data_IF_168751276481
#
_entry.id   IF_168751276481
#
_cell.length_a   1.000
_cell.length_b   1.000
_cell.length_c   1.000
_cell.angle_alpha   90.00
_cell.angle_beta   90.00
_cell.angle_gamma   90.00
#
_symmetry.space_group_name_H-M   'P 1'
#
loop_
_entity.id
_entity.type
_entity.pdbx_description
1 polymer ?
#
# COMPACT_ATOMS: atom_id res chain seq x y z
N UNK A 1 -12.23 -9.44 13.08
CA UNK A 1 -11.19 -8.41 12.21
C UNK A 1 -10.67 -7.68 12.47
N UNK A 2 -9.09 -7.49 12.52
CA UNK A 2 -8.60 -6.53 12.92
C UNK A 2 -8.51 -5.44 12.31
N UNK A 3 -9.27 -4.38 12.16
CA UNK A 3 -8.69 -3.59 11.44
C UNK A 3 -7.64 -2.37 12.13
N UNK A 4 -6.02 -2.62 11.50
CA UNK A 4 -4.82 -2.12 12.48
C UNK A 4 -3.79 -1.56 11.43
N UNK A 5 -2.82 -1.02 12.72
CA UNK A 5 -1.50 -0.75 11.92
C UNK A 5 -0.68 -1.89 12.17
N UNK A 6 0.71 -2.51 11.87
CA UNK A 6 1.17 -3.81 12.22
C UNK A 6 2.11 -3.35 11.62
N UNK A 7 3.41 -3.34 12.67
CA UNK A 7 4.68 -3.38 12.40
C UNK A 7 5.17 -4.11 11.05
N UNK A 8 5.61 -3.62 10.47
CA UNK A 8 6.66 -4.50 9.14
C UNK A 8 6.57 -5.89 10.07
N UNK A 9 7.82 -5.51 10.73
CA UNK A 9 8.61 -6.73 11.28
C UNK A 9 7.90 -7.52 11.97
N UNK A 10 5.91 -7.39 12.14
CA UNK A 10 5.33 -8.28 12.82
C UNK A 10 4.92 -9.30 11.52
N UNK A 11 4.75 -8.90 10.20
CA UNK A 11 4.00 -9.27 9.11
C UNK A 11 5.11 -9.58 7.78
N UNK A 12 6.10 -9.70 7.55
CA UNK A 12 7.33 -9.74 6.74
C UNK A 12 7.20 -11.16 7.14
N UNK A 13 7.31 -12.16 6.04
CA UNK A 13 7.43 -13.27 6.32
C UNK A 13 6.57 -14.37 7.28
N UNK A 14 5.11 -13.73 8.01
CA UNK A 14 4.22 -14.37 8.11
C UNK A 14 3.64 -15.48 7.16
N UNK A 15 3.18 -16.64 7.73
CA UNK A 15 2.22 -16.92 6.65
C UNK A 15 0.91 -16.94 6.59
N UNK A 16 -0.28 -16.22 5.63
CA UNK A 16 -1.51 -15.54 6.46
C UNK A 16 -2.26 -16.46 4.81
N UNK A 17 -3.54 -15.60 4.99
CA UNK A 17 -4.05 -15.62 3.95
C UNK A 17 -4.37 -15.11 2.91
N UNK A 18 -3.91 -15.93 1.32
CA UNK A 18 -4.45 -14.83 0.01
C UNK A 18 -6.16 -15.09 -0.25
N UNK A 19 -6.66 -14.11 -0.05
CA UNK A 19 -7.90 -13.95 -0.66
C UNK A 19 -7.66 -14.61 -2.02
N UNK A 20 -6.96 -13.93 -2.91
CA UNK A 20 -6.81 -14.33 -4.49
C UNK A 20 -6.50 -15.02 -4.36
N UNK A 21 -5.82 -15.95 -4.55
CA UNK A 21 -5.65 -17.45 -4.33
C UNK A 21 -5.90 -18.24 -3.56
N UNK A 22 -6.96 -17.87 -2.93
CA UNK A 22 -7.82 -18.86 -1.80
C UNK A 22 -6.54 -19.65 -1.01
N UNK A 23 -5.77 -19.59 -0.66
CA UNK A 23 -4.47 -20.35 -0.14
C UNK A 23 -3.57 -19.49 0.81
N UNK A 24 -2.91 -20.33 1.42
CA UNK A 24 -2.28 -19.79 2.27
C UNK A 24 -0.76 -19.57 1.64
N UNK A 25 -0.17 -18.30 2.31
CA UNK A 25 0.81 -17.69 1.32
C UNK A 25 1.56 -16.92 2.51
N UNK A 26 2.88 -17.00 2.05
CA UNK A 26 3.84 -15.63 3.05
C UNK A 26 3.87 -14.60 2.42
N UNK A 27 3.70 -13.50 3.52
CA UNK A 27 3.86 -12.03 3.16
C UNK A 27 5.01 -11.52 3.01
N UNK A 28 5.70 -11.98 1.80
CA UNK A 28 6.70 -11.29 1.16
C UNK A 28 7.37 -10.12 1.19
N UNK A 29 8.64 -9.14 0.32
CA UNK A 29 8.96 -8.00 0.65
C UNK A 29 7.83 -7.80 -0.39
N UNK A 30 7.55 -8.09 -1.61
CA UNK A 30 7.02 -7.57 -2.83
C UNK A 30 5.81 -7.48 -2.48
N UNK A 31 4.97 -8.41 -1.81
CA UNK A 31 3.52 -7.96 -1.39
C UNK A 31 3.60 -7.16 -0.84
N UNK A 32 4.27 -6.83 0.19
CA UNK A 32 4.34 -5.99 1.61
C UNK A 32 4.64 -4.28 0.84
N UNK A 33 5.26 -4.60 -0.33
CA UNK A 33 5.36 -3.12 -0.90
C UNK A 33 4.55 -2.90 -1.76
N UNK A 34 4.23 -4.08 -3.07
CA UNK A 34 3.13 -3.79 -3.71
C UNK A 34 1.83 -2.92 -3.08
N UNK A 35 1.31 -3.81 -1.93
CA UNK A 35 0.22 -3.35 -0.88
C UNK A 35 0.62 -1.65 -0.42
N UNK A 36 1.66 -1.38 -0.13
CA UNK A 36 1.93 0.02 0.00
C UNK A 36 1.79 0.95 -0.31
N UNK A 37 2.03 0.93 -2.15
CA UNK A 37 2.18 1.55 -2.91
C UNK A 37 1.00 2.97 -2.41
N UNK A 38 -0.19 1.78 -2.28
CA UNK A 38 -1.49 3.31 -2.31
C UNK A 38 -1.52 3.84 -1.32
N UNK A 39 -0.50 3.83 -0.18
CA UNK A 39 -0.05 4.96 0.82
C UNK A 39 0.70 6.26 0.35
N UNK A 40 1.51 5.78 -0.61
CA UNK A 40 1.96 7.44 -1.25
C UNK A 40 1.04 8.19 -2.08
N UNK A 41 0.22 7.05 -2.83
CA UNK A 41 -1.01 7.67 -3.76
C UNK A 41 -1.82 8.35 -3.56
N UNK A 42 -2.33 8.07 -2.02
CA UNK A 42 -3.08 9.09 -0.96
C UNK A 42 -2.67 10.13 -0.49
N UNK A 43 -1.17 10.18 -0.37
CA UNK A 43 -0.34 11.44 0.08
C UNK A 43 -0.76 12.58 -1.05
N UNK A 44 -0.44 11.48 -2.05
CA UNK A 44 -0.16 12.62 -3.07
C UNK A 44 -1.92 13.41 -3.26
N UNK A 45 -2.66 12.35 -3.87
CA UNK A 45 -4.29 13.13 -3.50
C UNK A 45 -4.44 14.17 -2.94
N UNK A 46 -4.20 13.40 -1.58
CA UNK A 46 -4.38 14.34 -0.13
C UNK A 46 -3.67 15.96 -0.61
N UNK A 47 -2.59 15.67 -0.71
CA UNK A 47 -1.80 17.14 -1.09
C UNK A 47 -2.61 18.05 -2.01
N UNK A 48 -2.82 17.40 -3.40
CA UNK A 48 -3.80 17.95 -4.47
C UNK A 48 -5.04 18.85 -3.74
N UNK A 49 -6.06 17.65 -2.52
CA UNK A 49 -7.03 18.25 -2.76
C UNK A 49 -6.81 19.52 -1.57
N UNK A 50 -6.02 19.43 -0.57
CA UNK A 50 -5.78 20.11 0.37
C UNK A 50 -3.91 20.68 0.39
N UNK A 51 -3.49 21.88 -1.03
CA UNK A 51 -2.53 22.47 -0.69
C UNK A 51 -1.89 23.57 0.09
N UNK A 52 -2.38 23.45 1.27
CA UNK A 52 -1.57 24.18 2.55
C UNK A 52 -1.38 23.28 3.41
N UNK A 53 -1.33 22.34 3.35
CA UNK A 53 -1.09 20.90 4.06
C UNK A 53 0.16 20.57 3.84
N UNK A 54 1.22 20.18 5.70
CA UNK A 54 2.39 19.60 4.86
C UNK A 54 2.15 18.24 4.61
N UNK A 55 2.22 17.54 3.30
CA UNK A 55 2.59 15.87 3.12
C UNK A 55 3.16 15.20 3.59
N UNK A 56 2.89 14.18 4.57
CA UNK A 56 3.45 13.19 4.96
C UNK A 56 4.60 12.53 4.32
N UNK A 57 5.67 12.33 4.87
CA UNK A 57 7.16 11.76 4.29
C UNK A 57 6.87 10.35 4.21
N UNK A 58 6.57 9.28 3.53
CA UNK A 58 6.22 7.86 3.48
C UNK A 58 7.53 6.84 2.83
N UNK A 59 8.56 7.16 4.33
CA UNK A 59 9.75 6.54 3.68
C UNK A 59 9.87 5.47 2.86
N UNK A 60 9.08 4.27 2.85
CA UNK A 60 9.17 3.19 2.30
C UNK A 60 9.04 3.37 0.84
N UNK A 61 8.63 4.36 0.61
CA UNK A 61 7.98 4.48 -0.88
C UNK A 61 8.73 6.29 -2.02
N UNK A 62 9.78 6.67 -0.69
CA UNK A 62 10.08 7.99 -0.91
C UNK A 62 10.87 8.27 -2.75
N UNK A 63 11.60 6.72 -2.76
CA UNK A 63 12.25 6.95 -4.05
C UNK A 63 11.65 6.28 -5.29
N UNK A 64 9.99 6.15 -5.18
CA UNK A 64 9.03 5.97 -6.36
C UNK A 64 7.95 7.09 -6.21
N UNK A 65 8.14 8.19 -5.26
CA UNK A 65 6.81 9.46 -4.92
C UNK A 65 6.64 9.76 -6.35
N UNK A 66 7.52 9.93 -7.24
CA UNK A 66 7.17 10.73 -8.55
C UNK A 66 6.46 9.27 -9.35
N UNK A 67 6.66 8.22 -9.43
CA UNK A 67 5.74 7.26 -10.14
C UNK A 67 4.41 6.78 -9.65
N UNK A 68 4.12 7.09 -8.07
CA UNK A 68 2.86 7.18 -7.70
C UNK A 68 2.29 8.34 -7.41
N UNK A 69 2.46 9.54 -8.13
CA UNK A 69 1.47 10.73 -7.83
C UNK A 69 0.06 10.50 -8.33
N UNK A 70 -1.05 10.81 -8.03
CA UNK A 70 -2.04 10.98 -8.37
C UNK A 70 -2.76 11.42 -10.01
N UNK A 71 -3.10 10.28 -10.78
CA UNK A 71 -3.50 10.32 -12.28
C UNK A 71 -4.41 9.29 -12.19
N UNK A 72 -5.01 9.91 -13.57
CA UNK A 72 -6.09 8.40 -13.79
C UNK A 72 -5.29 7.14 -14.09
N UNK A 73 -4.30 7.47 -14.68
CA UNK A 73 -3.23 5.86 -14.44
C UNK A 73 -3.15 5.71 -13.65
N UNK A 74 -2.16 5.82 -12.67
CA UNK A 74 -1.81 5.32 -11.51
C UNK A 74 -3.18 5.09 -10.34
N UNK A 75 -4.00 5.85 -10.66
CA UNK A 75 -5.55 5.27 -10.20
C UNK A 75 -5.65 3.73 -10.65
N UNK A 76 -5.56 3.79 -11.87
CA UNK A 76 -5.96 2.52 -12.89
C UNK A 76 -4.91 1.34 -12.53
N UNK A 77 -3.72 1.90 -11.85
CA UNK A 77 -2.59 0.83 -11.97
C UNK A 77 -2.04 0.31 -10.89
N UNK A 78 -2.67 1.16 -9.84
CA UNK A 78 -1.93 1.05 -8.03
C UNK A 78 -3.47 1.05 -7.25
N UNK A 79 -4.57 1.78 -7.58
CA UNK A 79 -5.75 1.52 -6.82
C UNK A 79 -6.62 1.02 -7.12
N UNK A 80 -6.64 0.49 -8.46
CA UNK A 80 -7.34 -0.36 -8.67
C UNK A 80 -7.29 -2.01 -8.29
N UNK A 81 -8.43 -2.64 -7.54
CA UNK A 81 -7.76 -4.29 -6.90
C UNK A 81 -6.95 -4.27 -5.97
N UNK A 82 -6.23 -2.99 -5.34
CA UNK A 82 -5.18 -2.85 -4.04
C UNK A 82 -5.86 -3.72 -2.75
N UNK A 83 -6.85 -4.20 -2.62
CA UNK A 83 -7.57 -4.88 -1.92
C UNK A 83 -6.93 -6.40 -2.01
N UNK A 84 -6.69 -6.57 -3.43
CA UNK A 84 -6.49 -8.41 -3.47
C UNK A 84 -5.06 -8.43 -2.59
N UNK A 85 -4.77 -7.56 -2.44
CA UNK A 85 -3.01 -7.72 -1.91
C UNK A 85 -3.03 -7.57 -0.10
N UNK A 86 -4.38 -7.33 0.35
CA UNK A 86 -4.66 -7.56 1.85
C UNK A 86 -4.41 -8.66 2.62
N UNK A 87 -3.72 -8.22 3.84
CA UNK A 87 -3.04 -9.19 4.54
C UNK A 87 -4.24 -9.69 5.65
N UNK A 88 -4.58 -11.25 5.74
CA UNK A 88 -5.50 -11.81 6.63
C UNK A 88 -4.84 -11.29 7.99
N UNK A 89 -3.92 -11.30 8.73
CA UNK A 89 -3.85 -11.18 10.23
C UNK A 89 -4.64 -10.91 11.32
#
# INVERSE_FOLDING_TARGET
FVFGFHRRASVQGVQGWDARGKQSSFYDHERIHSRSRIIQLAIDARQKSYTDETPYVYLPMVQEAESLRWSQQTRETVLKNYNHLDLGI
#
